data_IF_162769040639
#
_entry.id   IF_162769040639
#
_cell.length_a   1.000
_cell.length_b   1.000
_cell.length_c   1.000
_cell.angle_alpha   90.00
_cell.angle_beta   90.00
_cell.angle_gamma   90.00
#
_symmetry.space_group_name_H-M   'P 1'
#
loop_
_entity.id
_entity.type
_entity.pdbx_description
1 polymer ?
#
# COMPACT_ATOMS: atom_id res chain seq x y z
N UNK A 1 -7.16 30.94 4.32
CA UNK A 1 -5.77 30.29 3.77
C UNK A 1 -6.02 28.63 2.71
N UNK A 2 -5.34 29.89 1.63
CA UNK A 2 -5.83 28.65 0.48
C UNK A 2 -4.70 27.36 0.38
N UNK A 3 -5.13 26.24 0.55
CA UNK A 3 -4.43 25.10 0.29
C UNK A 3 -3.75 25.31 -0.61
N UNK A 4 -2.27 25.26 -1.17
CA UNK A 4 -1.45 24.74 -1.93
C UNK A 4 -1.60 23.46 -2.75
N UNK A 5 -3.42 22.94 -3.02
CA UNK A 5 -3.11 21.88 -3.94
C UNK A 5 -2.45 21.94 -5.51
N UNK A 6 -1.44 21.45 -5.36
CA UNK A 6 -0.30 21.84 -6.29
C UNK A 6 -1.02 20.95 -7.57
N UNK A 7 -1.62 20.76 -8.38
CA UNK A 7 -1.97 20.46 -9.89
C UNK A 7 -1.18 19.83 -10.10
N UNK A 8 -0.65 18.61 -10.17
CA UNK A 8 0.58 18.07 -11.08
C UNK A 8 -0.20 17.56 -12.72
N UNK A 9 0.44 18.28 -13.80
CA UNK A 9 -0.30 18.08 -15.20
C UNK A 9 0.46 17.08 -15.79
N UNK A 10 -0.27 16.50 -16.61
CA UNK A 10 0.25 14.74 -17.16
C UNK A 10 1.29 15.13 -17.64
N UNK A 11 2.04 16.21 -18.65
CA UNK A 11 3.17 16.48 -18.77
C UNK A 11 4.20 16.09 -17.58
N UNK A 12 4.34 17.12 -16.91
CA UNK A 12 4.92 17.00 -15.46
C UNK A 12 5.56 15.78 -14.94
N UNK A 13 4.05 14.80 -14.89
CA UNK A 13 4.54 13.52 -14.29
C UNK A 13 4.87 12.55 -15.12
N UNK A 14 4.96 12.80 -16.45
CA UNK A 14 5.88 11.96 -17.34
C UNK A 14 7.08 12.63 -17.40
N UNK A 15 7.64 13.71 -17.41
CA UNK A 15 8.40 14.16 -17.58
C UNK A 15 9.65 13.82 -16.14
N UNK A 16 8.80 13.14 -14.74
CA UNK A 16 9.32 13.06 -13.97
C UNK A 16 9.97 11.98 -13.89
N UNK A 17 10.26 10.60 -14.52
CA UNK A 17 10.68 9.75 -14.91
C UNK A 17 11.86 9.06 -13.95
N UNK A 18 12.54 10.39 -13.35
CA UNK A 18 13.62 10.14 -12.50
C UNK A 18 13.55 11.24 -11.76
N UNK A 19 14.10 10.59 -10.52
CA UNK A 19 14.29 11.22 -9.25
C UNK A 19 15.55 12.01 -9.45
N UNK A 20 15.40 13.21 -8.80
CA UNK A 20 16.74 14.10 -8.77
C UNK A 20 16.72 14.82 -7.78
N UNK A 21 18.01 15.35 -6.76
CA UNK A 21 18.24 16.13 -5.75
C UNK A 21 17.64 14.94 -4.76
N UNK A 22 18.01 15.45 -3.18
CA UNK A 22 17.63 14.68 -2.56
C UNK A 22 16.62 14.67 -2.02
N UNK A 23 15.15 13.44 -2.17
CA UNK A 23 13.81 14.00 -1.73
C UNK A 23 13.41 13.08 -0.71
N UNK A 24 12.46 13.89 -0.07
CA UNK A 24 11.30 12.74 1.20
C UNK A 24 10.27 12.66 0.35
N UNK A 25 9.63 11.28 1.23
CA UNK A 25 8.32 11.06 0.87
C UNK A 25 7.91 10.93 2.31
N UNK A 26 6.37 11.00 2.75
CA UNK A 26 5.81 10.58 3.87
C UNK A 26 4.61 10.29 3.42
N UNK A 27 4.01 9.07 3.74
CA UNK A 27 3.15 8.31 3.74
C UNK A 27 2.39 8.32 4.70
N UNK A 28 1.23 8.74 5.76
CA UNK A 28 0.50 9.25 6.54
C UNK A 28 -0.61 8.41 6.33
N UNK A 29 -0.87 6.95 6.83
CA UNK A 29 -1.82 6.46 6.38
C UNK A 29 -2.21 5.81 7.47
N UNK A 30 -3.80 4.98 7.63
CA UNK A 30 -4.76 5.00 8.62
C UNK A 30 -3.89 3.89 9.58
N UNK A 31 -3.37 3.07 9.40
CA UNK A 31 -2.32 2.16 10.06
C UNK A 31 -1.16 1.94 10.15
N UNK A 32 -0.27 2.71 9.82
CA UNK A 32 1.05 3.02 9.80
C UNK A 32 1.49 4.14 8.55
N UNK A 33 2.44 4.75 9.00
CA UNK A 33 3.29 5.83 8.86
C UNK A 33 4.74 5.52 7.91
N UNK A 34 4.96 5.93 7.27
CA UNK A 34 6.12 5.58 6.48
C UNK A 34 6.99 6.72 5.74
N UNK A 35 8.29 6.75 5.81
CA UNK A 35 9.06 7.81 5.24
C UNK A 35 10.22 6.91 4.16
N UNK A 36 10.12 7.72 3.06
CA UNK A 36 11.32 7.68 2.13
C UNK A 36 12.22 8.39 1.84
N UNK A 37 13.53 8.23 2.34
CA UNK A 37 14.53 9.27 1.40
C UNK A 37 14.72 8.51 0.25
N UNK A 38 15.06 9.42 -0.79
CA UNK A 38 15.60 9.32 -2.29
C UNK A 38 16.66 9.98 -2.68
N UNK A 39 18.24 9.96 -3.39
CA UNK A 39 18.85 10.20 -4.10
C UNK A 39 19.04 9.64 -5.45
N UNK A 40 19.36 10.43 -6.58
CA UNK A 40 19.81 9.60 -7.70
C UNK A 40 18.89 8.41 -8.44
N UNK A 41 17.87 8.45 -8.12
CA UNK A 41 16.87 7.59 -8.53
C UNK A 41 16.68 6.04 -7.65
N UNK A 42 17.36 6.27 -6.78
CA UNK A 42 17.52 5.34 -5.43
C UNK A 42 16.70 5.69 -4.07
N UNK A 43 16.74 4.99 -3.59
CA UNK A 43 16.04 4.80 -2.56
C UNK A 43 17.51 4.46 -1.67
N UNK A 44 17.37 5.30 -0.69
CA UNK A 44 19.04 5.62 0.46
C UNK A 44 18.43 5.93 2.01
N UNK A 45 17.04 5.44 2.55
CA UNK A 45 16.62 5.72 3.24
C UNK A 45 15.24 5.09 3.41
N UNK A 46 14.76 4.69 4.60
CA UNK A 46 13.08 3.98 4.65
C UNK A 46 13.08 3.83 6.23
N UNK A 47 11.61 4.27 6.44
CA UNK A 47 11.36 3.50 8.02
C UNK A 47 9.74 3.60 8.07
N UNK A 48 9.97 2.79 8.63
CA UNK A 48 7.80 2.95 8.64
C UNK A 48 7.36 2.65 10.40
N UNK A 49 6.42 2.92 10.30
CA UNK A 49 5.83 2.49 12.44
C UNK A 49 4.14 2.67 12.34
N UNK A 50 3.82 1.95 13.48
CA UNK A 50 2.62 2.04 13.65
C UNK A 50 2.00 3.79 13.80
N UNK A 51 1.07 4.23 12.62
CA UNK A 51 0.19 4.88 12.99
C UNK A 51 -0.58 5.20 14.01
N UNK A 52 -0.40 6.31 14.76
CA UNK A 52 -0.80 7.26 16.08
C UNK A 52 -1.14 8.22 16.01
N UNK A 53 0.33 9.15 16.46
CA UNK A 53 -0.52 10.85 16.26
C UNK A 53 0.68 10.97 15.39
N UNK A 54 -0.24 12.02 14.04
CA UNK A 54 0.28 12.34 12.47
C UNK A 54 1.69 12.42 12.68
N UNK A 55 2.16 13.98 13.71
CA UNK A 55 3.98 14.07 13.55
C UNK A 55 4.36 13.77 14.43
N UNK A 56 3.87 13.44 15.07
CA UNK A 56 5.30 12.49 15.90
C UNK A 56 5.75 10.72 15.59
N UNK A 57 4.46 10.65 14.79
CA UNK A 57 4.74 9.15 13.52
C UNK A 57 5.47 9.63 13.07
N UNK A 58 5.15 10.45 11.58
CA UNK A 58 5.93 10.80 10.84
C UNK A 58 7.71 11.40 10.75
N UNK A 59 7.28 12.42 11.93
CA UNK A 59 8.85 12.79 12.69
C UNK A 59 9.95 11.93 13.23
N UNK A 60 9.21 10.48 13.54
CA UNK A 60 9.84 9.47 14.05
C UNK A 60 10.34 8.47 12.53
N UNK A 61 9.77 8.46 11.17
CA UNK A 61 10.13 7.52 11.06
C UNK A 61 10.89 8.16 9.80
N UNK A 62 11.08 9.60 10.26
CA UNK A 62 11.75 10.50 8.87
C UNK A 62 13.35 10.46 9.39
N UNK A 63 13.04 10.67 10.77
CA UNK A 63 14.75 11.06 11.36
C UNK A 63 15.06 8.98 11.30
N UNK A 64 14.24 8.09 11.75
CA UNK A 64 14.87 6.73 11.13
C UNK A 64 15.44 6.68 10.16
N UNK A 65 14.78 6.97 8.62
CA UNK A 65 15.39 7.12 7.19
C UNK A 65 16.52 7.45 6.73
N UNK A 66 16.17 9.16 7.46
CA UNK A 66 17.57 10.20 7.18
C UNK A 66 18.65 9.50 7.85
N UNK A 67 18.61 9.48 9.06
CA UNK A 67 19.65 8.29 9.69
C UNK A 67 20.41 6.92 9.21
N UNK A 68 19.40 5.83 8.63
CA UNK A 68 19.92 5.51 7.67
C UNK A 68 20.68 6.24 6.29
N UNK A 69 20.02 7.23 5.90
CA UNK A 69 20.74 7.86 4.46
C UNK A 69 22.27 8.25 5.15
N UNK A 70 22.45 8.32 6.41
CA UNK A 70 23.25 9.34 7.09
C UNK A 70 23.27 10.84 6.77
N UNK A 71 21.78 11.64 6.67
CA UNK A 71 21.64 12.61 6.36
C UNK A 71 20.61 13.96 7.70
N UNK A 72 21.08 14.96 7.42
CA UNK A 72 20.38 15.36 7.99
C UNK A 72 19.03 16.19 7.63
N UNK A 73 18.16 16.28 7.85
CA UNK A 73 16.38 17.56 7.63
C UNK A 73 16.82 18.21 6.97
N UNK A 74 17.50 19.54 7.33
CA UNK A 74 18.49 20.47 6.24
C UNK A 74 19.12 19.93 4.79
N UNK A 75 19.61 18.47 4.58
CA UNK A 75 19.76 18.07 3.50
C UNK A 75 18.72 17.93 2.46
N UNK A 76 17.51 17.73 2.75
CA UNK A 76 16.05 17.60 1.84
C UNK A 76 16.08 18.84 1.07
N UNK A 77 15.66 18.61 -0.16
CA UNK A 77 15.90 19.53 -1.22
C UNK A 77 13.99 20.25 -1.17
N UNK A 78 13.55 18.60 -1.31
CA UNK A 78 11.94 18.42 -1.50
C UNK A 78 10.95 17.37 -0.94
N UNK A 79 9.96 17.57 -0.68
CA UNK A 79 9.14 16.89 0.02
C UNK A 79 8.07 16.56 -0.39
N UNK A 80 7.60 15.65 -0.27
CA UNK A 80 6.24 15.02 -0.64
C UNK A 80 5.26 14.23 -0.15
N UNK A 81 3.88 14.54 0.63
CA UNK A 81 3.20 14.43 1.38
C UNK A 81 1.71 13.49 0.49
N UNK A 82 1.71 12.49 1.36
CA UNK A 82 0.81 11.70 1.20
C UNK A 82 -0.47 10.84 2.08
N UNK A 83 -1.66 10.71 1.67
CA UNK A 83 -2.12 9.13 2.86
C UNK A 83 -3.51 10.69 3.62
N UNK A 84 -3.59 10.07 4.72
CA UNK A 84 -4.91 10.51 5.88
C UNK A 84 -3.92 11.78 6.26
N UNK A 85 -3.22 11.41 6.52
CA UNK A 85 -2.24 12.67 7.54
C UNK A 85 -1.85 14.01 6.70
N UNK A 86 -2.01 13.71 5.07
CA UNK A 86 -1.03 14.79 4.31
C UNK A 86 -1.13 16.02 4.74
N UNK A 87 -2.18 17.12 4.84
CA UNK A 87 -2.24 18.32 4.97
C UNK A 87 -1.93 18.46 6.17
N UNK A 88 -1.73 17.93 6.99
CA UNK A 88 -1.02 17.66 9.01
C UNK A 88 -0.24 18.10 8.55
N UNK A 89 0.89 16.72 7.69
CA UNK A 89 2.34 16.88 7.92
C UNK A 89 2.63 18.08 6.68
N UNK A 90 1.71 18.48 5.79
CA UNK A 90 2.16 19.54 4.55
C UNK A 90 2.35 20.69 5.37
N UNK A 91 1.76 21.07 6.54
CA UNK A 91 1.37 22.39 7.44
C UNK A 91 3.10 22.31 7.96
N UNK A 92 2.83 20.86 8.70
CA UNK A 92 4.04 21.21 9.67
C UNK A 92 5.79 20.84 9.10
N UNK A 93 5.85 20.48 7.80
CA UNK A 93 6.74 20.78 7.19
C UNK A 93 7.20 21.47 6.31
N UNK A 94 6.10 22.67 6.54
CA UNK A 94 6.00 23.71 5.25
C UNK A 94 7.10 24.12 4.69
N UNK A 95 8.48 24.57 5.05
CA UNK A 95 9.45 24.89 4.70
C UNK A 95 10.48 23.73 3.63
N UNK A 96 9.99 22.23 3.56
CA UNK A 96 10.33 21.35 2.86
C UNK A 96 9.32 21.00 1.54
N UNK A 97 8.07 20.54 2.29
CA UNK A 97 6.95 20.48 1.51
C UNK A 97 6.77 21.12 0.25
N UNK A 98 6.59 20.33 -1.22
CA UNK A 98 6.73 21.34 -2.52
C UNK A 98 5.24 20.48 -2.98
N UNK A 99 4.79 19.42 -2.35
CA UNK A 99 4.13 18.49 -2.74
C UNK A 99 2.89 17.85 -1.79
N UNK A 100 1.57 18.73 -1.94
CA UNK A 100 0.59 17.76 -1.07
C UNK A 100 -0.35 16.92 -2.11
N UNK A 101 -0.37 15.77 -2.34
CA UNK A 101 -1.22 14.93 -3.18
C UNK A 101 -1.97 13.63 -2.19
N UNK A 102 -2.98 13.36 -3.08
CA UNK A 102 -3.98 12.21 -2.89
C UNK A 102 -2.92 11.03 -2.79
N UNK A 103 -3.30 9.65 -2.37
CA UNK A 103 -2.61 8.76 -2.82
C UNK A 103 -3.40 8.14 -4.41
N UNK A 104 -4.19 8.06 -4.63
CA UNK A 104 -4.19 7.59 -5.85
C UNK A 104 -3.10 8.27 -7.25
N UNK A 105 -2.40 8.96 -7.20
CA UNK A 105 -1.75 9.50 -7.91
C UNK A 105 -0.39 9.23 -7.47
N UNK A 106 -0.26 9.34 -6.01
CA UNK A 106 1.19 9.01 -5.51
C UNK A 106 1.93 7.25 -5.38
N UNK A 107 0.43 6.85 -4.97
CA UNK A 107 0.53 5.04 -5.49
C UNK A 107 0.78 4.84 -6.64
N UNK A 108 0.01 5.46 -7.48
CA UNK A 108 0.51 4.51 -8.99
C UNK A 108 1.77 4.74 -8.88
N UNK A 109 2.28 6.36 -9.30
CA UNK A 109 3.30 6.79 -9.17
C UNK A 109 4.88 5.62 -8.74
N UNK A 110 4.59 5.38 -7.67
CA UNK A 110 5.46 4.80 -6.78
C UNK A 110 5.24 2.92 -7.12
N UNK A 111 4.02 2.81 -6.97
CA UNK A 111 3.88 0.99 -7.49
C UNK A 111 4.68 1.36 -8.90
N UNK A 112 4.63 1.66 -10.07
CA UNK A 112 4.97 1.09 -11.60
C UNK A 112 6.81 1.87 -11.66
N UNK A 113 7.21 2.33 -10.51
CA UNK A 113 8.67 2.88 -10.62
C UNK A 113 9.29 1.49 -9.82
N UNK A 114 8.59 0.86 -8.45
CA UNK A 114 9.03 -0.12 -7.20
C UNK A 114 8.52 -1.28 -8.80
N UNK A 115 7.87 -1.67 -9.67
CA UNK A 115 7.74 -2.51 -10.50
C UNK A 115 8.89 -2.52 -11.56
N UNK A 116 9.58 -1.17 -12.19
CA UNK A 116 9.84 -1.56 -12.89
C UNK A 116 8.94 -1.47 -14.51
N UNK A 117 7.65 -0.12 -14.18
CA UNK A 117 6.64 -0.22 -14.92
C UNK A 117 6.17 1.33 -15.50
N UNK A 118 6.89 1.79 -15.70
CA UNK A 118 6.80 3.27 -16.16
C UNK A 118 6.28 3.58 -17.43
N UNK A 119 6.28 2.49 -18.09
CA UNK A 119 5.37 2.78 -19.29
C UNK A 119 4.48 1.67 -19.45
N UNK A 120 3.86 2.04 -20.14
CA UNK A 120 3.18 0.93 -20.90
C UNK A 120 1.33 0.85 -19.82
N UNK A 121 0.75 0.21 -20.23
CA UNK A 121 -0.41 -0.30 -18.60
C UNK A 121 -0.11 -1.33 -18.17
N UNK A 122 -0.91 -1.00 -16.80
CA UNK A 122 -1.28 -2.15 -16.11
C UNK A 122 -1.79 -1.77 -15.21
N UNK A 123 -2.35 -2.65 -14.19
CA UNK A 123 -3.29 -2.28 -13.05
C UNK A 123 -2.80 -2.39 -11.64
N UNK A 124 -2.67 -1.71 -10.88
CA UNK A 124 -2.31 -1.76 -9.44
C UNK A 124 -3.48 -2.04 -8.32
N UNK A 125 -3.26 -3.42 -7.38
CA UNK A 125 -3.89 -3.68 -6.46
C UNK A 125 -3.44 -3.26 -5.42
N UNK A 126 -4.08 -2.43 -4.70
CA UNK A 126 -3.27 -1.90 -3.43
C UNK A 126 -4.37 -2.12 -2.21
N UNK A 127 -3.92 -3.29 -1.23
CA UNK A 127 -4.42 -3.78 -0.20
C UNK A 127 -4.29 -3.08 0.91
N UNK A 128 -4.73 -2.23 1.45
CA UNK A 128 -4.15 -1.27 2.42
C UNK A 128 -4.65 -2.05 3.80
N UNK A 129 -4.65 -1.16 4.99
CA UNK A 129 -4.89 -1.64 6.33
C UNK A 129 -6.79 -1.26 6.57
N UNK A 130 -7.11 -0.66 5.79
CA UNK A 130 -8.75 0.04 6.52
C UNK A 130 -9.19 0.18 4.53
N UNK A 131 -8.40 -0.11 3.50
CA UNK A 131 -9.23 0.09 2.52
C UNK A 131 -8.09 -0.20 1.50
N UNK A 132 -8.84 -0.90 0.21
CA UNK A 132 -8.67 -1.16 -1.13
C UNK A 132 -9.02 -0.40 -2.26
N UNK A 133 -7.93 -0.34 -2.96
CA UNK A 133 -8.02 0.05 -4.40
C UNK A 133 -7.52 -0.69 -5.65
N UNK A 134 -8.57 -0.57 -6.54
CA UNK A 134 -7.99 -1.15 -7.65
C UNK A 134 -7.51 -0.02 -9.07
N UNK A 135 -6.37 -0.12 -9.42
CA UNK A 135 -6.08 1.09 -9.73
C UNK A 135 -5.51 0.85 -11.65
N UNK A 136 -5.91 1.52 -12.71
CA UNK A 136 -5.87 0.91 -14.00
C UNK A 136 -4.66 2.40 -14.34
N UNK A 137 -3.44 1.52 -15.15
CA UNK A 137 -2.84 3.41 -15.36
C UNK A 137 -2.43 2.96 -16.42
N UNK A 138 -1.85 3.80 -17.17
CA UNK A 138 -1.39 4.54 -18.75
C UNK A 138 0.42 5.28 -18.19
N UNK A 139 1.14 4.53 -18.35
CA UNK A 139 2.41 5.57 -18.39
C UNK A 139 2.66 5.85 -17.06
N UNK A 140 2.33 5.19 -15.86
CA UNK A 140 2.32 5.53 -14.62
C UNK A 140 1.20 6.46 -14.16
N UNK A 141 0.25 6.90 -15.11
CA UNK A 141 -0.73 8.03 -14.71
C UNK A 141 -1.95 6.93 -14.31
N UNK A 142 -2.80 7.65 -13.34
CA UNK A 142 -3.82 6.98 -13.26
C UNK A 142 -5.35 7.48 -14.51
N UNK A 143 -6.01 5.86 -14.97
CA UNK A 143 -6.62 5.98 -15.72
C UNK A 143 -8.10 5.74 -15.34
N UNK A 144 -8.40 4.85 -14.72
CA UNK A 144 -9.79 4.74 -13.77
C UNK A 144 -9.36 3.99 -12.53
N UNK A 145 -10.39 3.63 -11.72
CA UNK A 145 -9.78 3.35 -10.29
C UNK A 145 -10.90 2.67 -9.64
N UNK A 146 -11.14 1.63 -9.09
CA UNK A 146 -12.42 1.53 -7.76
C UNK A 146 -11.52 1.31 -6.38
N UNK A 147 -12.53 2.05 -5.23
CA UNK A 147 -12.08 1.96 -4.29
C UNK A 147 -13.26 1.21 -3.43
N UNK A 148 -12.97 0.15 -2.78
CA UNK A 148 -13.67 -0.61 -1.37
C UNK A 148 -14.20 0.04 -0.53
N UNK A 149 -15.19 0.06 0.07
CA UNK A 149 -15.81 0.70 0.92
C UNK A 149 -15.27 0.18 2.13
N UNK A 150 -15.12 1.42 3.32
CA UNK A 150 -14.68 1.68 5.01
C UNK A 150 -14.69 0.38 5.64
N UNK A 151 -14.97 -0.82 4.98
CA UNK A 151 -15.45 -2.15 5.17
C UNK A 151 -14.02 -2.88 5.56
N UNK A 152 -13.67 -3.39 6.93
CA UNK A 152 -12.71 -3.88 7.10
C UNK A 152 -12.62 -5.32 6.23
N UNK A 153 -13.56 -5.84 5.49
CA UNK A 153 -13.67 -7.29 5.36
C UNK A 153 -12.65 -7.80 4.02
N UNK A 154 -12.34 -7.03 3.39
CA UNK A 154 -11.47 -7.08 2.44
C UNK A 154 -10.18 -6.67 2.43
N UNK A 155 -9.72 -6.29 3.64
CA UNK A 155 -8.23 -5.64 4.18
C UNK A 155 -7.66 -6.18 5.15
N UNK A 156 -6.63 -5.68 5.11
CA UNK A 156 -5.35 -5.88 6.02
C UNK A 156 -5.84 -6.60 7.31
N UNK A 157 -7.12 -5.58 7.88
CA UNK A 157 -7.31 -5.50 9.36
C UNK A 157 -7.91 -6.66 9.61
N UNK A 158 -8.67 -7.55 8.62
CA UNK A 158 -9.39 -8.87 8.61
C UNK A 158 -8.37 -9.77 8.70
N UNK A 159 -6.96 -9.43 8.09
CA UNK A 159 -5.69 -10.53 8.13
C UNK A 159 -5.24 -10.63 9.79
N UNK A 160 -5.22 -9.32 10.06
CA UNK A 160 -4.74 -8.83 11.62
C UNK A 160 -5.92 -9.49 12.51
N UNK A 161 -6.69 -9.23 12.52
CA UNK A 161 -8.09 -9.57 13.47
C UNK A 161 -7.77 -11.34 13.13
N UNK A 162 -7.57 -12.15 12.20
CA UNK A 162 -7.52 -13.57 11.92
C UNK A 162 -5.78 -14.14 12.22
N UNK A 163 -4.88 -12.79 12.22
CA UNK A 163 -3.81 -13.48 13.10
C UNK A 163 -3.63 -13.42 14.40
N UNK A 164 -4.31 -12.41 14.90
CA UNK A 164 -4.65 -12.36 16.26
C UNK A 164 -5.53 -13.73 17.00
N UNK A 165 -6.39 -13.80 16.29
CA UNK A 165 -7.43 -15.52 16.80
C UNK A 165 -6.69 -16.03 16.53
N UNK A 166 -5.61 -16.70 15.64
CA UNK A 166 -4.75 -17.93 15.65
C UNK A 166 -3.36 -17.92 16.70
N UNK A 167 -3.39 -16.65 17.27
CA UNK A 167 -2.73 -16.31 18.75
C UNK A 167 -0.93 -16.53 17.47
N UNK A 168 -0.66 -15.75 16.29
CA UNK A 168 0.48 -15.62 15.94
C UNK A 168 0.72 -14.15 15.00
N UNK A 169 2.00 -13.66 14.77
CA UNK A 169 1.91 -12.63 14.22
C UNK A 169 1.53 -12.60 12.84
N UNK A 170 1.49 -11.42 12.78
CA UNK A 170 0.81 -11.18 11.16
C UNK A 170 1.42 -11.39 9.71
N UNK A 171 2.98 -11.10 10.24
CA UNK A 171 4.08 -11.74 9.12
C UNK A 171 3.91 -13.16 9.10
N UNK A 172 3.77 -14.20 10.19
CA UNK A 172 3.87 -15.29 9.85
C UNK A 172 2.27 -15.82 9.17
N UNK A 173 1.92 -15.06 8.99
CA UNK A 173 0.25 -15.32 8.22
C UNK A 173 0.04 -15.96 7.04
N UNK A 174 1.06 -15.48 6.19
CA UNK A 174 1.17 -15.79 4.78
C UNK A 174 1.67 -16.87 4.72
N UNK A 175 2.72 -17.10 5.32
CA UNK A 175 3.90 -18.80 5.57
C UNK A 175 2.83 -19.60 5.85
N UNK A 176 1.84 -19.34 6.76
CA UNK A 176 1.05 -20.42 7.45
C UNK A 176 -0.28 -20.83 6.53
N UNK A 177 -0.93 -19.94 5.59
CA UNK A 177 -1.76 -19.62 4.81
C UNK A 177 -1.00 -20.54 3.49
N UNK A 178 -0.09 -20.50 3.45
CA UNK A 178 0.77 -21.12 2.24
C UNK A 178 0.63 -22.97 2.07
N UNK A 179 0.53 -23.16 3.21
CA UNK A 179 0.31 -24.87 3.79
C UNK A 179 -0.74 -25.26 3.89
N UNK A 180 -1.86 -24.50 3.85
CA UNK A 180 -3.58 -24.49 3.98
C UNK A 180 -4.32 -25.03 2.68
N UNK A 181 -5.16 -25.42 2.84
CA UNK A 181 -6.13 -25.26 1.64
C UNK A 181 -7.50 -24.87 2.02
N UNK A 182 -7.61 -23.30 1.09
CA UNK A 182 -9.01 -22.45 1.60
C UNK A 182 -9.90 -23.56 1.46
N UNK A 183 -10.05 -24.50 0.80
CA UNK A 183 -11.42 -25.31 0.46
C UNK A 183 -12.08 -25.91 1.48
N UNK A 184 -11.11 -26.55 2.71
CA UNK A 184 -10.94 -27.26 3.73
C UNK A 184 -11.73 -25.93 4.81
N UNK A 185 -11.71 -25.17 4.63
CA UNK A 185 -12.00 -24.06 6.01
C UNK A 185 -12.83 -22.49 4.88
N UNK A 186 -14.56 -23.05 4.97
CA UNK A 186 -15.24 -21.90 4.01
C UNK A 186 -14.96 -20.66 4.92
N UNK A 187 -14.59 -19.36 4.17
CA UNK A 187 -15.35 -18.13 5.19
C UNK A 187 -15.82 -17.50 4.31
N UNK A 188 -17.70 -17.32 4.26
CA UNK A 188 -18.27 -16.71 3.15
C UNK A 188 -18.79 -15.63 3.65
N UNK A 189 -18.26 -14.27 4.34
CA UNK A 189 -18.83 -13.48 4.84
C UNK A 189 -17.67 -12.20 4.47
N UNK A 190 -19.04 -10.81 4.28
CA UNK A 190 -18.58 -10.02 3.50
C UNK A 190 -18.38 -8.98 4.50
N UNK A 191 -18.33 -9.26 5.77
CA UNK A 191 -18.74 -8.25 7.15
C UNK A 191 -17.55 -9.19 7.89
N UNK A 192 -16.58 -8.20 8.20
CA UNK A 192 -15.31 -8.32 9.35
C UNK A 192 -16.17 -9.02 10.71
N UNK A 193 -17.07 -8.38 11.45
CA UNK A 193 -17.89 -9.54 11.99
C UNK A 193 -18.32 -10.84 12.16
N UNK A 194 -18.99 -10.82 10.64
CA UNK A 194 -19.42 -12.54 10.23
C UNK A 194 -17.89 -13.55 10.09
N UNK A 195 -17.42 -12.87 9.27
CA UNK A 195 -15.89 -13.54 8.86
C UNK A 195 -15.44 -13.84 10.25
N UNK A 196 -15.33 -13.24 11.43
CA UNK A 196 -14.19 -13.61 12.93
C UNK A 196 -15.55 -14.60 13.28
N UNK A 197 -16.73 -13.93 13.31
CA UNK A 197 -17.60 -15.51 13.35
C UNK A 197 -17.69 -16.83 13.02
N UNK A 198 -17.37 -17.11 11.46
CA UNK A 198 -16.92 -18.10 10.55
C UNK A 198 -15.84 -18.32 11.48
N UNK A 199 -14.40 -17.95 11.25
CA UNK A 199 -13.44 -18.15 11.81
C UNK A 199 -13.75 -18.89 13.18
N UNK A 200 -14.12 -18.65 13.85
CA UNK A 200 -14.70 -19.01 15.57
C UNK A 200 -14.82 -20.38 15.07
N UNK A 201 -16.50 -20.08 14.73
CA UNK A 201 -16.86 -22.02 14.19
C UNK A 201 -15.54 -22.51 13.30
N UNK A 202 -14.63 -22.34 12.26
CA UNK A 202 -14.62 -23.16 11.49
C UNK A 202 -12.96 -23.80 12.43
N UNK A 203 -12.54 -22.83 13.32
CA UNK A 203 -11.58 -23.54 14.37
C UNK A 203 -12.41 -24.34 15.06
N UNK A 204 -13.73 -23.96 15.66
CA UNK A 204 -14.53 -24.91 16.64
C UNK A 204 -14.88 -26.42 15.64
N UNK A 205 -15.14 -26.31 14.72
CA UNK A 205 -14.90 -27.68 14.02
C UNK A 205 -13.75 -28.30 13.60
N UNK A 206 -12.34 -28.06 14.41
CA UNK A 206 -11.33 -28.29 14.31
C UNK A 206 -10.44 -28.46 13.29
N UNK A 207 -10.85 -27.84 12.12
CA UNK A 207 -10.07 -27.11 10.85
C UNK A 207 -8.53 -26.75 11.45
N UNK A 208 -7.80 -26.87 10.68
CA UNK A 208 -5.69 -26.46 10.68
C UNK A 208 -5.90 -25.14 10.55
N UNK A 209 -4.95 -24.84 11.19
CA UNK A 209 -4.58 -23.20 11.36
C UNK A 209 -4.10 -23.03 9.77
N UNK A 210 -3.70 -23.75 9.01
CA UNK A 210 -3.20 -23.74 7.76
C UNK A 210 -4.52 -23.54 7.14
N UNK A 211 -5.54 -24.20 7.05
CA UNK A 211 -6.78 -23.87 6.15
C UNK A 211 -7.40 -23.31 6.67
N UNK A 212 -7.20 -22.21 7.98
CA UNK A 212 -8.34 -21.26 7.95
C UNK A 212 -7.59 -20.21 7.59
N UNK A 213 -6.06 -20.49 7.58
CA UNK A 213 -5.55 -18.76 7.23
C UNK A 213 -5.28 -18.62 6.11
N UNK A 214 -5.55 -19.85 5.19
CA UNK A 214 -5.29 -20.19 3.66
C UNK A 214 -7.13 -19.51 3.17
N UNK A 215 -8.00 -19.93 4.14
CA UNK A 215 -9.63 -19.32 3.35
C UNK A 215 -9.75 -17.68 3.98
N UNK A 216 -8.76 -17.40 4.87
CA UNK A 216 -9.04 -15.81 5.05
C UNK A 216 -8.57 -15.08 3.98
N UNK A 217 -6.97 -15.55 3.90
CA UNK A 217 -6.77 -14.72 2.39
C UNK A 217 -7.20 -14.71 1.18
N UNK A 218 -7.90 -15.91 1.16
CA UNK A 218 -8.56 -16.72 0.08
C UNK A 218 -10.03 -15.29 -0.14
N UNK A 219 -10.41 -15.37 1.04
CA UNK A 219 -11.83 -14.65 1.25
C UNK A 219 -11.43 -13.16 0.91
N UNK A 220 -10.25 -12.33 1.30
CA UNK A 220 -9.87 -11.17 1.31
C UNK A 220 -9.73 -10.93 -0.62
N UNK A 221 -9.16 -12.32 -0.88
CA UNK A 221 -8.82 -11.99 -2.22
C UNK A 221 -9.89 -11.94 -3.55
N UNK A 222 -11.15 -12.76 -3.24
CA UNK A 222 -12.40 -12.78 -3.80
C UNK A 222 -13.42 -11.71 -3.23
N UNK A 223 -13.40 -10.94 -2.31
CA UNK A 223 -13.74 -9.54 -2.33
C UNK A 223 -13.02 -8.30 -2.80
N UNK A 224 -11.84 -8.61 -3.17
CA UNK A 224 -11.17 -7.41 -3.74
C UNK A 224 -11.57 -7.50 -5.54
N UNK A 225 -11.47 -8.70 -5.65
CA UNK A 225 -11.90 -9.27 -7.17
C UNK A 225 -13.33 -8.80 -7.92
N UNK A 226 -14.40 -9.04 -6.43
CA UNK A 226 -15.72 -9.16 -6.87
C UNK A 226 -16.10 -7.87 -6.97
N UNK A 227 -15.82 -6.99 -5.43
CA UNK A 227 -16.20 -5.25 -5.23
C UNK A 227 -15.20 -4.09 -6.32
N UNK A 228 -14.21 -4.70 -7.00
CA UNK A 228 -13.20 -3.59 -7.22
C UNK A 228 -12.63 -4.31 -8.48
N UNK A 229 -12.07 -5.50 -8.64
CA UNK A 229 -11.64 -5.89 -9.89
C UNK A 229 -12.58 -6.08 -11.33
N UNK A 230 -13.99 -6.65 -11.10
CA UNK A 230 -15.32 -6.46 -11.95
C UNK A 230 -16.21 -5.47 -12.18
N UNK A 231 -15.62 -4.53 -11.58
CA UNK A 231 -15.66 -3.03 -11.85
C UNK A 231 -14.97 -1.98 -13.14
N UNK A 232 -13.31 -2.69 -13.35
CA UNK A 232 -12.21 -2.01 -14.01
C UNK A 232 -12.34 -2.78 -14.96
N UNK A 233 -11.51 -2.24 -16.48
CA UNK A 233 -10.80 -3.14 -17.25
C UNK A 233 -9.86 -3.00 -16.80
N UNK A 234 -9.07 -4.46 -16.15
CA UNK A 234 -8.30 -5.26 -15.65
C UNK A 234 -7.37 -5.09 -17.41
N UNK A 235 -6.07 -4.54 -16.73
CA UNK A 235 -4.91 -4.67 -17.49
C UNK A 235 -4.17 -4.85 -17.02
N UNK A 236 -2.76 -5.72 -17.95
CA UNK A 236 -1.37 -6.50 -17.30
C UNK A 236 -0.62 -5.56 -18.00
N UNK A 237 0.55 -6.27 -16.69
CA UNK A 237 0.54 -6.81 -15.69
C UNK A 237 -0.10 -6.30 -14.75
N UNK A 238 -0.46 -7.46 -13.82
CA UNK A 238 -1.14 -7.16 -12.54
C UNK A 238 0.33 -7.07 -11.37
N UNK A 239 0.11 -5.59 -10.49
CA UNK A 239 1.05 -5.08 -9.64
C UNK A 239 0.39 -5.36 -8.36
N UNK A 240 0.65 -6.33 -6.96
CA UNK A 240 -0.07 -6.14 -6.38
C UNK A 240 1.02 -5.57 -5.16
N UNK A 241 0.44 -4.25 -4.22
CA UNK A 241 1.17 -3.44 -2.96
C UNK A 241 0.48 -3.16 -2.14
N UNK A 242 1.17 -2.14 -1.01
CA UNK A 242 0.39 -2.16 -0.12
C UNK A 242 1.09 -2.83 1.30
N UNK A 243 0.72 -2.94 2.27
CA UNK A 243 1.45 -3.65 3.63
C UNK A 243 0.92 -5.22 3.29
N UNK A 244 -0.25 -5.26 3.06
CA UNK A 244 -0.90 -7.14 2.70
C UNK A 244 -0.01 -7.67 1.47
N UNK A 245 0.41 -7.28 0.62
CA UNK A 245 1.40 -7.64 -0.58
C UNK A 245 2.49 -8.43 0.33
N UNK A 246 2.93 -8.44 1.63
CA UNK A 246 3.73 -9.32 2.32
C UNK A 246 3.48 -10.10 2.66
N UNK A 247 1.90 -10.34 2.52
CA UNK A 247 1.92 -11.89 2.80
C UNK A 247 1.19 -12.81 1.43
N UNK A 248 2.41 -13.68 2.00
CA UNK A 248 2.37 -14.46 1.08
C UNK A 248 1.20 -15.42 0.76
N UNK A 249 0.79 -15.69 1.24
CA UNK A 249 -0.66 -16.31 1.08
C UNK A 249 -1.79 -15.99 0.26
N UNK A 250 -1.65 -14.42 0.77
CA UNK A 250 -2.57 -13.19 0.05
C UNK A 250 -2.10 -13.34 -1.59
N UNK A 251 -0.69 -13.42 -1.81
CA UNK A 251 -0.49 -13.33 -2.85
C UNK A 251 -0.52 -14.07 -4.08
N UNK A 252 -0.57 -15.42 -2.98
CA UNK A 252 -0.87 -16.30 -3.82
C UNK A 252 -2.49 -16.61 -4.17
N UNK A 253 -3.08 -16.45 -2.77
CA UNK A 253 -4.32 -16.20 -3.40
C UNK A 253 -5.42 -15.38 -4.59
N UNK A 254 -5.09 -14.11 -4.28
CA UNK A 254 -4.92 -13.20 -5.28
C UNK A 254 -4.45 -13.70 -7.03
N UNK A 255 -3.69 -14.60 -7.27
CA UNK A 255 -3.39 -15.12 -8.39
C UNK A 255 -4.07 -16.36 -8.57
N UNK A 256 -4.34 -17.05 -7.74
CA UNK A 256 -5.36 -18.15 -7.84
C UNK A 256 -7.03 -17.47 -8.68
N UNK A 257 -7.29 -16.51 -7.92
CA UNK A 257 -8.23 -15.77 -8.31
C UNK A 257 -8.60 -14.78 -9.62
N UNK A 258 -6.97 -14.49 -10.17
CA UNK A 258 -7.23 -13.63 -11.07
C UNK A 258 -6.64 -15.03 -12.48
N UNK A 259 -6.29 -15.84 -11.91
CA UNK A 259 -5.93 -16.73 -12.98
C UNK A 259 -4.05 -16.84 -13.40
N UNK A 260 -3.95 -15.73 -12.89
CA UNK A 260 -2.25 -15.11 -13.39
C UNK A 260 -1.66 -14.50 -11.80
N UNK A 261 0.20 -14.64 -11.65
CA UNK A 261 0.32 -14.26 -10.76
C UNK A 261 0.91 -12.50 -10.86
N UNK A 262 0.88 -11.95 -9.23
CA UNK A 262 0.96 -10.50 -9.32
C UNK A 262 2.18 -10.34 -9.03
N UNK A 263 2.81 -9.59 -10.26
CA UNK A 263 3.87 -8.56 -9.71
C UNK A 263 3.85 -8.24 -8.10
N UNK A 264 4.61 -8.37 -7.38
CA UNK A 264 4.91 -7.57 -5.78
C UNK A 264 6.35 -7.43 -6.00
N UNK A 265 6.28 -5.94 -6.22
CA UNK A 265 7.62 -5.29 -6.24
C UNK A 265 8.24 -5.81 -4.70
N UNK A 266 9.67 -5.03 -4.35
CA UNK A 266 10.39 -4.69 -3.46
C UNK A 266 10.03 -3.14 -2.95
N UNK A 267 9.68 -3.66 -1.54
CA UNK A 267 9.24 -2.12 -1.30
C UNK A 267 7.75 -1.96 -1.36
N UNK A 268 6.99 -3.05 -1.44
CA UNK A 268 5.78 -2.67 -2.32
C UNK A 268 4.65 -1.91 -0.93
N UNK A 269 5.27 -2.16 0.46
CA UNK A 269 4.84 -0.74 1.49
C UNK A 269 5.06 0.38 1.23
N UNK A 270 5.90 0.70 0.73
CA UNK A 270 6.36 2.20 0.48
C UNK A 270 5.61 2.64 -0.73
N UNK A 271 4.88 2.30 -1.32
CA UNK A 271 4.73 3.26 -2.90
C UNK A 271 3.94 4.61 -2.36
N UNK A 272 3.36 5.02 -1.41
CA UNK A 272 3.05 5.99 -1.30
C UNK A 272 4.17 7.13 -0.96
N UNK A 273 4.92 6.61 0.07
CA UNK A 273 6.24 7.11 0.49
C UNK A 273 7.40 7.65 -0.95
N UNK A 274 7.29 6.36 -1.68
CA UNK A 274 8.52 6.70 -3.21
C UNK A 274 7.52 7.51 -3.66
N UNK A 275 6.32 7.45 -4.19
CA UNK A 275 6.07 8.33 -5.08
C UNK A 275 5.48 10.15 -5.06
N UNK A 276 5.67 9.62 -3.50
CA UNK A 276 5.72 11.11 -2.76
C UNK A 276 7.22 12.31 -2.95
N UNK A 277 8.02 11.26 -3.24
CA UNK A 277 9.42 11.73 -2.99
C UNK A 277 10.18 11.74 -4.62
N UNK A 278 9.54 10.68 -5.38
CA UNK A 278 9.58 11.11 -6.81
C UNK A 278 8.53 12.08 -7.43
N UNK A 279 7.79 12.14 -7.36
CA UNK A 279 7.04 13.82 -7.89
C UNK A 279 7.13 15.22 -6.91
N UNK A 280 7.99 14.61 -5.77
CA UNK A 280 8.07 16.06 -5.07
C UNK A 280 9.96 16.48 -5.69
N UNK A 281 10.52 15.49 -6.25
CA UNK A 281 11.36 16.07 -7.28
C UNK A 281 11.83 16.44 -8.62
N UNK A 282 10.41 17.02 -8.86
CA UNK A 282 10.29 17.89 -9.93
C UNK A 282 9.97 19.56 -10.01
N UNK A 283 9.62 19.66 -8.47
CA UNK A 283 9.98 20.57 -8.18
C UNK A 283 11.42 21.85 -7.65
N UNK A 284 12.31 20.97 -7.88
CA UNK A 284 13.80 21.17 -7.70
C UNK A 284 13.98 21.97 -9.14
#
# INVERSE_FOLDING_TARGET
MEALVTIVTRKELLARERQAGITAGLDSGSSTTKAVIMQDNKIIGKAWTPSHNVVESATFVLNEALAQAGLEYKDIEAMGTTGYGRFTLGEHFKDKVKLIQEELTVNSKGAVWLADRQRGEATIIDIGGMDNKAITVRDGIPDNFTMGGVCADASGRFLEMTSRRLKIDVTQLGALADKGNWRNAKMNSYCSVFGIQDLVTTLGDGKSFEDVAAAACHSVAEQVYEQQLQEIDVRHPIIQVGGTSLISGLVTAVGEVLGEKPIVPADSQFIGAVGGALLSSGFL
#
